data_IF_723700143177
#
_entry.id   IF_723700143177
#
_cell.length_a   1.000
_cell.length_b   1.000
_cell.length_c   1.000
_cell.angle_alpha   90.00
_cell.angle_beta   90.00
_cell.angle_gamma   90.00
#
_symmetry.space_group_name_H-M   'P 1'
#
loop_
_entity.id
_entity.type
_entity.pdbx_description
1 polymer ?
#
# COMPACT_ATOMS: atom_id res chain seq x y z
N UNK A 1 1.26 1.85 -12.22
CA UNK A 1 2.11 2.64 -12.06
C UNK A 1 2.82 3.38 -13.67
N UNK A 2 2.88 2.50 -14.58
CA UNK A 2 3.42 2.29 -15.83
C UNK A 2 2.39 3.13 -17.00
N UNK A 3 1.45 2.55 -16.97
CA UNK A 3 0.21 2.29 -17.22
C UNK A 3 -0.54 4.06 -17.30
N UNK A 4 -0.65 4.78 -16.38
CA UNK A 4 -1.22 6.26 -15.75
C UNK A 4 -0.17 6.61 -16.18
N UNK A 5 1.29 7.05 -16.54
CA UNK A 5 2.50 7.26 -16.98
C UNK A 5 1.91 7.60 -18.68
N UNK A 6 2.32 6.49 -19.23
CA UNK A 6 1.95 6.52 -20.52
C UNK A 6 0.39 7.48 -21.08
N UNK A 7 -0.30 7.43 -20.10
CA UNK A 7 -1.72 8.16 -20.47
C UNK A 7 -1.69 9.79 -19.82
N UNK A 8 -0.74 9.99 -19.16
CA UNK A 8 -0.68 11.23 -19.02
C UNK A 8 -0.16 12.19 -19.86
N UNK A 9 0.84 11.44 -20.44
CA UNK A 9 2.01 11.65 -21.18
C UNK A 9 1.49 11.79 -22.55
N UNK A 10 0.03 11.45 -22.80
CA UNK A 10 -0.81 11.49 -24.39
C UNK A 10 -1.88 12.30 -23.56
N UNK A 11 -2.05 13.00 -22.40
CA UNK A 11 -3.05 14.29 -22.67
C UNK A 11 -2.79 15.17 -22.69
N UNK A 12 -3.69 16.16 -23.06
CA UNK A 12 -3.53 17.30 -24.43
C UNK A 12 -3.88 18.48 -23.34
N UNK A 13 -4.44 18.15 -22.15
CA UNK A 13 -4.97 19.80 -21.45
C UNK A 13 -4.64 19.37 -19.63
N UNK A 14 -4.35 19.87 -19.21
CA UNK A 14 -4.41 19.92 -17.44
C UNK A 14 -5.93 18.98 -16.93
N UNK A 15 -6.81 19.35 -17.79
CA UNK A 15 -8.29 19.37 -17.33
C UNK A 15 -8.10 17.28 -17.49
N UNK A 16 -7.91 17.03 -18.50
CA UNK A 16 -7.45 15.45 -18.88
C UNK A 16 -6.67 14.66 -18.15
N UNK A 17 -5.74 15.23 -17.68
CA UNK A 17 -4.68 14.56 -17.08
C UNK A 17 -5.63 14.42 -15.28
N UNK A 18 -6.31 15.34 -14.61
CA UNK A 18 -6.93 15.64 -13.44
C UNK A 18 -8.10 14.27 -14.03
N UNK A 19 -8.52 14.29 -14.87
CA UNK A 19 -9.84 13.25 -14.90
C UNK A 19 -9.03 11.53 -14.69
N UNK A 20 -8.08 11.36 -15.62
CA UNK A 20 -7.37 10.17 -15.61
C UNK A 20 -6.74 9.73 -14.34
N UNK A 21 -6.08 11.15 -13.93
CA UNK A 21 -6.08 10.63 -11.79
C UNK A 21 -6.93 10.10 -11.77
N UNK A 22 -7.76 11.07 -11.26
CA UNK A 22 -9.01 11.08 -10.80
C UNK A 22 -9.99 9.37 -11.06
N UNK A 23 -9.54 9.05 -12.21
CA UNK A 23 -10.23 7.55 -12.65
C UNK A 23 -8.95 6.79 -12.05
N UNK A 24 -7.79 6.44 -12.40
CA UNK A 24 -7.37 5.86 -11.28
C UNK A 24 -6.84 5.95 -10.48
N UNK A 25 -7.29 6.73 -9.41
CA UNK A 25 -7.18 6.70 -8.20
C UNK A 25 -8.87 6.11 -7.44
N UNK A 26 -9.72 6.44 -8.13
CA UNK A 26 -10.95 5.90 -8.33
C UNK A 26 -10.62 3.81 -8.27
N UNK A 27 -10.49 3.58 -9.18
CA UNK A 27 -10.01 2.21 -9.52
C UNK A 27 -9.15 1.50 -8.06
N UNK A 28 -8.10 2.18 -8.00
CA UNK A 28 -7.01 1.50 -6.77
C UNK A 28 -8.23 1.90 -5.64
N UNK A 29 -8.83 2.76 -5.24
CA UNK A 29 -9.66 2.99 -4.00
C UNK A 29 -10.22 2.06 -4.00
N UNK A 30 -10.85 0.99 -5.21
CA UNK A 30 -12.11 -0.11 -5.42
C UNK A 30 -11.43 -1.46 -5.42
N UNK A 31 -10.31 -1.10 -6.09
CA UNK A 31 -9.05 -2.62 -5.83
C UNK A 31 -9.04 -2.81 -4.22
N UNK A 32 -8.35 -1.53 -3.16
CA UNK A 32 -8.24 -1.88 -2.24
C UNK A 32 -9.13 -1.96 -1.42
N UNK A 33 -10.37 -1.58 -1.84
CA UNK A 33 -11.60 -1.93 -1.07
C UNK A 33 -11.79 -3.27 -0.81
N UNK A 34 -11.78 -4.10 -2.01
CA UNK A 34 -11.98 -5.62 -2.13
C UNK A 34 -11.19 -6.29 -1.46
N UNK A 35 -9.81 -6.01 -1.83
CA UNK A 35 -8.72 -6.72 -1.39
C UNK A 35 -8.03 -6.93 0.16
N UNK A 36 -8.85 -5.42 0.66
CA UNK A 36 -8.36 -5.38 2.48
C UNK A 36 -9.36 -5.71 2.74
N UNK A 37 -11.12 -5.59 2.43
CA UNK A 37 -11.81 -6.40 3.59
C UNK A 37 -11.97 -7.64 3.26
N UNK A 38 -11.03 -8.61 2.09
CA UNK A 38 -11.00 -9.60 2.51
C UNK A 38 -9.76 -10.44 2.76
N UNK A 39 -9.02 -9.43 3.06
CA UNK A 39 -7.66 -9.84 4.28
C UNK A 39 -8.13 -10.61 5.53
N UNK A 40 -7.67 -11.32 5.94
CA UNK A 40 -7.87 -12.41 7.66
C UNK A 40 -6.85 -11.39 8.16
N UNK A 41 -7.22 -11.11 9.25
CA UNK A 41 -6.76 -10.48 10.70
C UNK A 41 -4.84 -11.07 10.44
N UNK A 42 -4.68 -12.17 9.95
CA UNK A 42 -2.91 -12.35 9.87
C UNK A 42 -2.63 -11.62 8.94
N UNK A 43 -3.61 -11.89 7.34
CA UNK A 43 -2.80 -11.21 6.45
C UNK A 43 -2.55 -10.38 6.28
N UNK A 44 -3.45 -9.47 7.29
CA UNK A 44 -3.70 -7.18 6.86
C UNK A 44 -2.09 -7.14 7.93
N UNK A 45 -2.30 -8.20 9.17
CA UNK A 45 -0.82 -8.03 9.85
C UNK A 45 0.33 -8.45 9.46
N UNK A 46 0.22 -9.47 8.35
CA UNK A 46 1.83 -9.05 7.43
C UNK A 46 1.73 -7.85 6.36
N UNK A 47 0.65 -7.30 6.02
CA UNK A 47 0.72 -6.36 5.13
C UNK A 47 1.53 -4.65 5.47
N UNK A 48 0.82 -4.90 7.08
CA UNK A 48 1.06 -3.47 7.66
C UNK A 48 2.96 -3.84 8.28
N UNK A 49 3.13 -4.87 8.42
CA UNK A 49 4.60 -5.43 8.81
C UNK A 49 5.56 -4.84 6.97
N UNK A 50 5.40 -5.66 6.43
CA UNK A 50 5.76 -5.34 5.19
C UNK A 50 5.66 -3.83 4.81
N UNK A 51 4.77 -2.93 5.03
CA UNK A 51 4.89 -1.51 4.73
C UNK A 51 5.70 -0.54 5.54
N UNK A 52 5.86 -1.17 6.80
CA UNK A 52 6.38 -0.58 7.67
C UNK A 52 8.21 -0.90 7.71
N UNK A 53 8.18 -1.76 7.21
CA UNK A 53 10.01 -2.38 6.60
C UNK A 53 10.37 -1.89 5.27
N UNK A 54 9.53 -1.55 4.53
CA UNK A 54 9.95 -0.88 2.87
C UNK A 54 10.00 1.00 3.07
N UNK A 55 9.46 1.34 4.35
CA UNK A 55 9.17 3.05 4.99
C UNK A 55 10.01 3.90 5.90
N UNK A 56 10.19 2.55 7.00
CA UNK A 56 11.34 2.64 8.25
C UNK A 56 9.63 3.30 9.00
N UNK A 57 8.91 3.50 9.01
CA UNK A 57 7.97 4.49 9.41
C UNK A 57 6.90 3.64 10.05
N UNK A 58 6.33 3.59 11.66
CA UNK A 58 5.45 2.75 12.31
C UNK A 58 4.39 2.82 11.07
N UNK A 59 3.06 1.72 10.82
CA UNK A 59 1.63 1.77 10.15
C UNK A 59 1.23 3.37 10.82
N UNK A 60 1.03 3.83 11.67
CA UNK A 60 0.52 4.61 12.47
C UNK A 60 0.98 5.96 11.98
N UNK A 61 2.39 5.92 11.86
CA UNK A 61 2.96 7.30 11.66
C UNK A 61 3.03 7.78 9.64
N UNK A 62 2.95 6.34 9.18
CA UNK A 62 2.91 6.62 8.07
C UNK A 62 1.14 6.95 7.55
N UNK A 63 0.07 6.69 8.53
CA UNK A 63 -1.34 7.11 8.32
C UNK A 63 -1.60 8.77 8.45
N UNK A 64 -0.23 8.96 9.26
CA UNK A 64 -0.58 10.83 9.49
C UNK A 64 0.71 11.89 8.54
N UNK A 65 1.08 10.93 7.59
CA UNK A 65 2.53 11.33 7.19
C UNK A 65 2.29 11.56 5.53
N UNK A 66 1.50 10.43 5.37
CA UNK A 66 0.62 10.32 3.75
C UNK A 66 -0.20 11.39 2.95
N UNK A 67 0.35 12.32 1.75
CA UNK A 67 -0.27 13.15 1.19
C UNK A 67 -1.10 12.72 0.35
N UNK A 68 -2.63 12.16 0.35
CA UNK A 68 -3.21 12.28 -0.97
C UNK A 68 -4.32 11.41 -0.35
N UNK A 69 -5.30 11.70 -1.26
CA UNK A 69 -6.69 10.94 -0.53
C UNK A 69 -7.49 9.33 -1.04
N UNK A 70 -6.55 8.56 -1.79
CA UNK A 70 -6.51 7.12 -2.21
C UNK A 70 -5.43 6.23 -0.69
N UNK A 71 -4.74 7.38 -0.48
CA UNK A 71 -3.69 6.73 0.45
C UNK A 71 -4.27 6.34 1.86
N UNK A 72 -4.75 7.79 2.11
CA UNK A 72 -5.42 8.26 3.36
C UNK A 72 -6.46 7.09 3.66
N UNK A 73 -6.81 6.75 2.79
CA UNK A 73 -8.39 5.82 2.85
C UNK A 73 -8.06 4.54 3.08
N UNK A 74 -6.92 4.23 2.32
CA UNK A 74 -6.27 2.53 2.51
C UNK A 74 -5.59 2.99 4.02
N UNK A 75 -4.87 3.58 4.60
CA UNK A 75 -4.86 3.60 5.58
C UNK A 75 -5.79 3.84 6.86
N UNK A 76 -6.91 4.49 7.08
CA UNK A 76 -8.23 4.72 7.79
C UNK A 76 -8.92 2.93 7.36
N UNK A 77 -8.76 2.12 6.18
CA UNK A 77 -9.32 1.17 6.39
C UNK A 77 -8.82 0.11 6.92
N UNK A 78 -7.21 0.20 7.05
CA UNK A 78 -6.80 -1.10 8.20
C UNK A 78 -6.94 -0.22 9.39
N UNK A 79 -6.98 0.83 9.33
CA UNK A 79 -6.75 1.17 11.08
C UNK A 79 -7.96 0.83 11.33
N UNK A 80 -9.15 0.93 10.77
CA UNK A 80 -10.77 0.52 11.56
C UNK A 80 -11.18 -1.43 11.18
N UNK A 81 -10.09 -2.14 10.68
CA UNK A 81 -10.11 -3.84 10.93
C UNK A 81 -8.71 -3.45 11.96
N UNK A 82 -7.61 -3.49 11.64
CA UNK A 82 -6.32 -3.64 12.85
C UNK A 82 -5.99 -2.41 13.90
N UNK A 83 -7.01 -1.91 14.07
CA UNK A 83 -7.11 -0.92 15.12
C UNK A 83 -5.58 -1.25 16.17
N UNK A 84 -5.71 -2.04 17.04
CA UNK A 84 -5.14 -2.50 18.02
C UNK A 84 -3.65 -3.23 17.95
N UNK A 85 -3.85 -3.97 16.21
CA UNK A 85 -2.46 -4.76 15.92
C UNK A 85 -1.43 -3.44 15.18
N UNK A 86 -1.91 -2.56 14.66
CA UNK A 86 -0.76 -1.18 13.69
C UNK A 86 0.46 -0.87 15.25
N UNK A 87 0.02 -1.48 16.40
CA UNK A 87 1.36 -0.99 16.88
C UNK A 87 2.29 -1.80 17.25
N UNK A 88 2.50 -3.17 16.43
CA UNK A 88 3.26 -3.88 16.12
C UNK A 88 4.30 -3.45 15.15
N UNK A 89 5.49 -3.24 15.25
CA UNK A 89 6.56 -2.55 14.11
C UNK A 89 6.93 -3.80 13.62
N UNK A 90 7.45 -3.82 12.64
CA UNK A 90 8.35 -4.71 11.86
C UNK A 90 9.66 -5.49 12.45
N UNK A 91 9.81 -6.50 12.90
CA UNK A 91 11.07 -6.81 13.52
C UNK A 91 11.69 -8.22 12.82
N UNK A 92 12.94 -7.90 12.47
CA UNK A 92 13.52 -8.94 11.23
C UNK A 92 14.07 -10.25 12.41
N UNK A 93 14.27 -9.90 13.42
CA UNK A 93 14.28 -11.32 14.53
C UNK A 93 12.84 -12.09 14.81
N UNK A 94 11.51 -11.06 14.94
CA UNK A 94 10.58 -12.11 15.20
C UNK A 94 9.71 -12.50 13.50
N UNK A 95 9.94 -11.91 12.34
CA UNK A 95 9.11 -11.96 11.60
C UNK A 95 10.27 -12.18 10.49
N UNK A 96 10.86 -13.20 10.71
CA UNK A 96 12.11 -14.19 9.90
C UNK A 96 11.32 -15.00 8.31
N UNK A 97 10.06 -15.53 8.83
CA UNK A 97 9.55 -16.06 7.70
C UNK A 97 8.32 -14.84 6.45
N UNK A 98 8.66 -13.93 6.88
CA UNK A 98 7.83 -12.22 6.18
C UNK A 98 9.26 -12.45 5.11
N UNK A 99 10.62 -12.54 6.04
CA UNK A 99 11.92 -12.46 4.93
C UNK A 99 12.28 -13.59 4.08
N UNK A 100 11.94 -14.43 4.85
CA UNK A 100 11.48 -16.05 3.83
C UNK A 100 11.12 -15.84 2.66
N UNK A 101 9.96 -15.35 2.95
CA UNK A 101 8.90 -15.36 1.49
C UNK A 101 9.47 -14.56 0.72
N UNK A 102 9.94 -13.06 1.19
CA UNK A 102 10.46 -12.40 0.23
C UNK A 102 11.14 -12.62 -0.61
N UNK A 103 12.33 -13.43 0.25
CA UNK A 103 13.63 -14.02 -0.61
C UNK A 103 13.09 -15.23 -1.42
N UNK A 104 12.02 -15.95 -1.29
CA UNK A 104 11.38 -17.25 -2.08
C UNK A 104 10.56 -17.08 -2.80
N UNK A 105 9.83 -15.67 -3.32
CA UNK A 105 9.47 -14.83 -4.38
C UNK A 105 9.98 -14.34 -5.16
N UNK A 106 11.57 -14.44 -5.07
CA UNK A 106 11.92 -13.74 -6.07
C UNK A 106 12.29 -11.81 -6.30
N UNK A 107 11.74 -11.80 -4.98
CA UNK A 107 11.04 -10.02 -5.16
C UNK A 107 12.64 -9.56 -5.06
N UNK A 108 13.52 -9.67 -4.49
CA UNK A 108 15.01 -9.06 -4.46
C UNK A 108 15.77 -9.55 -6.04
N UNK A 109 15.47 -10.20 -6.69
CA UNK A 109 16.12 -10.55 -8.03
C UNK A 109 15.48 -9.68 -9.25
N UNK A 110 14.30 -8.81 -9.11
CA UNK A 110 13.14 -8.35 -10.00
C UNK A 110 13.64 -6.67 -10.07
N UNK A 111 14.65 -6.19 -8.49
CA UNK A 111 14.42 -4.90 -8.24
C UNK A 111 16.37 -4.74 -8.57
N UNK A 112 16.92 -5.24 -9.31
CA UNK A 112 18.29 -5.17 -9.96
C UNK A 112 18.68 -4.97 -10.86
#
# INVERSE_FOLDING_TARGET
YTILQTDLAQAKTKREQRILVKAFEGEIKAMFNREIKNLTITQGGILIKLIDRETGNSSYDLVREMKGGVTAFFYQSVARIFGNNLKNKYDPQEDRDIEAIIQSSGYYMYNL
#
